data_IF_734884732629
#
_entry.id   IF_734884732629
#
_cell.length_a   1.000
_cell.length_b   1.000
_cell.length_c   1.000
_cell.angle_alpha   90.00
_cell.angle_beta   90.00
_cell.angle_gamma   90.00
#
_symmetry.space_group_name_H-M   'P 1'
#
loop_
_entity.id
_entity.type
_entity.pdbx_description
1 polymer ?
#
# COMPACT_ATOMS: atom_id res chain seq x y z
N UNK A 1 24.32 -11.06 -0.92
CA UNK A 1 23.35 -11.24 -1.55
C UNK A 1 22.31 -9.70 -2.27
N UNK A 2 23.01 -9.21 -3.02
CA UNK A 2 21.98 -8.12 -3.17
C UNK A 2 20.36 -7.66 -3.01
N UNK A 3 20.31 -6.26 -2.46
CA UNK A 3 18.94 -6.91 -2.40
C UNK A 3 18.07 -6.30 -3.72
N UNK A 4 17.05 -6.78 -4.12
CA UNK A 4 16.46 -6.32 -5.22
C UNK A 4 16.10 -4.91 -5.37
N UNK A 5 16.30 -4.14 -6.29
CA UNK A 5 15.77 -2.63 -6.18
C UNK A 5 14.57 -2.27 -6.79
N UNK A 6 13.95 -1.72 -5.60
CA UNK A 6 11.97 -1.49 -5.96
C UNK A 6 12.02 -0.86 -7.13
N UNK A 7 11.02 -1.30 -8.07
CA UNK A 7 10.54 -0.54 -8.87
C UNK A 7 9.55 -0.45 -9.50
N UNK A 8 8.28 -1.30 -8.68
CA UNK A 8 7.30 -1.33 -8.99
C UNK A 8 6.40 -1.69 -7.85
N UNK A 9 5.40 -0.79 -7.56
CA UNK A 9 5.17 -0.52 -6.13
C UNK A 9 3.20 -0.32 -6.22
N UNK A 10 3.01 -1.43 -5.14
CA UNK A 10 1.85 -2.10 -5.17
C UNK A 10 0.53 -0.71 -3.90
N UNK A 11 0.15 -0.08 -4.41
CA UNK A 11 -0.37 0.52 -3.18
C UNK A 11 -1.78 0.52 -3.70
N UNK A 12 -2.31 0.23 -1.69
CA UNK A 12 -3.92 0.07 -1.61
C UNK A 12 -4.27 0.91 -0.61
N UNK A 13 -5.70 1.61 -1.02
CA UNK A 13 -6.30 2.27 -0.44
C UNK A 13 -7.65 2.28 -0.36
N UNK A 14 -8.17 3.17 0.77
CA UNK A 14 -9.42 3.09 1.12
C UNK A 14 -10.08 4.51 0.13
N UNK A 15 -10.76 4.20 -1.12
CA UNK A 15 -11.19 5.30 -2.03
C UNK A 15 -12.37 6.24 -0.50
N UNK A 16 -12.66 5.33 0.00
CA UNK A 16 -14.20 6.34 0.73
C UNK A 16 -13.21 7.03 2.00
N UNK A 17 -11.75 6.65 2.22
CA UNK A 17 -11.12 7.76 3.28
C UNK A 17 -10.24 9.27 2.16
N UNK A 18 -11.06 9.94 3.05
CA UNK A 18 -10.89 11.46 2.11
C UNK A 18 -9.47 11.80 2.07
N UNK A 19 -9.55 11.63 3.75
CA UNK A 19 -7.73 11.87 3.91
C UNK A 19 -6.75 11.05 3.57
N UNK A 20 -7.08 9.94 2.99
CA UNK A 20 -6.31 8.89 2.50
C UNK A 20 -5.81 9.27 1.13
N UNK A 21 -7.20 9.51 0.58
CA UNK A 21 -6.73 9.72 -1.20
C UNK A 21 -6.14 11.25 -1.00
N UNK A 22 -6.26 12.27 -0.48
CA UNK A 22 -5.34 13.50 -0.59
C UNK A 22 -3.61 13.21 0.28
N UNK A 23 -3.72 12.25 1.15
CA UNK A 23 -2.27 11.88 1.46
C UNK A 23 -1.72 10.97 -0.04
N UNK A 24 -2.46 10.09 -0.46
CA UNK A 24 -2.16 9.04 -1.40
C UNK A 24 -1.14 9.73 -2.79
N UNK A 25 -2.04 10.85 -3.16
CA UNK A 25 -1.69 11.62 -4.17
C UNK A 25 -0.25 12.30 -4.05
N UNK A 26 0.48 13.04 -3.40
CA UNK A 26 1.51 13.40 -3.76
C UNK A 26 2.77 11.99 -3.43
N UNK A 27 2.47 11.60 -2.54
CA UNK A 27 3.49 10.41 -2.37
C UNK A 27 3.61 9.48 -3.78
N UNK A 28 2.43 9.13 -4.38
CA UNK A 28 2.38 8.53 -5.64
C UNK A 28 3.15 9.44 -6.85
N UNK A 29 2.72 10.78 -6.83
CA UNK A 29 3.39 11.60 -7.89
C UNK A 29 5.21 12.07 -7.57
N UNK A 30 5.55 11.88 -5.86
CA UNK A 30 7.13 11.71 -6.06
C UNK A 30 7.64 10.20 -6.41
N UNK A 31 6.79 8.90 -5.31
CA UNK A 31 7.15 7.95 -6.52
C UNK A 31 7.07 7.87 -7.74
N UNK A 32 6.60 8.66 -8.78
CA UNK A 32 6.74 7.85 -10.39
C UNK A 32 7.57 9.07 -10.62
N UNK A 33 7.68 9.92 -10.09
CA UNK A 33 8.59 11.13 -10.71
C UNK A 33 10.14 10.67 -10.30
N UNK A 34 10.66 9.60 -9.08
CA UNK A 34 11.91 8.74 -8.76
C UNK A 34 11.91 7.90 -10.02
N UNK A 35 11.31 7.22 -11.14
CA UNK A 35 11.05 6.07 -11.75
C UNK A 35 10.48 5.04 -11.67
N UNK A 36 9.28 5.04 -10.19
CA UNK A 36 9.10 3.60 -9.96
C UNK A 36 7.36 3.88 -10.55
N UNK A 37 7.12 2.38 -11.20
CA UNK A 37 5.48 2.16 -11.48
C UNK A 37 5.03 1.14 -10.40
N UNK A 38 3.70 2.50 -10.38
CA UNK A 38 2.40 2.10 -9.79
C UNK A 38 1.56 1.72 -10.32
N UNK A 39 1.17 0.44 -9.37
CA UNK A 39 0.01 -0.38 -9.33
C UNK A 39 -1.25 0.63 -8.24
N UNK A 40 -2.09 0.85 -8.63
CA UNK A 40 -3.06 1.87 -7.30
C UNK A 40 -4.16 1.22 -7.18
N UNK A 41 -4.36 0.01 -6.20
CA UNK A 41 -5.52 -0.97 -5.99
C UNK A 41 -6.65 -0.43 -4.90
N UNK A 42 -7.53 -0.14 -5.05
CA UNK A 42 -8.64 0.28 -3.73
C UNK A 42 -8.99 -0.81 -3.14
N UNK A 43 -9.04 -0.94 -1.72
CA UNK A 43 -10.04 -1.88 -1.60
C UNK A 43 -11.68 -1.40 -0.48
N UNK A 44 -12.74 -1.97 -0.04
CA UNK A 44 -13.55 -1.80 -0.31
C UNK A 44 -13.91 -2.15 1.54
N UNK A 45 -12.92 -3.14 2.00
CA UNK A 45 -12.98 -3.52 2.84
C UNK A 45 -11.52 -4.07 3.77
N UNK A 46 -11.63 -4.28 4.90
CA UNK A 46 -10.50 -5.35 5.69
C UNK A 46 -9.44 -5.78 4.98
N UNK A 47 -10.40 -7.45 4.87
CA UNK A 47 -10.39 -8.65 4.88
C UNK A 47 -9.59 -8.54 2.85
N UNK A 48 -10.33 -7.17 2.08
CA UNK A 48 -9.65 -7.30 0.99
C UNK A 48 -7.75 -7.17 0.53
N UNK A 49 -7.75 -6.26 1.84
CA UNK A 49 -6.33 -5.66 1.69
C UNK A 49 -5.32 -7.32 2.14
N UNK A 50 -5.49 -7.71 2.57
CA UNK A 50 -4.84 -9.54 2.97
C UNK A 50 -5.02 -10.14 1.47
N UNK A 51 -5.97 -9.89 1.12
CA UNK A 51 -6.39 -11.20 -0.34
C UNK A 51 -5.66 -10.44 -1.49
N UNK A 52 -5.13 -8.39 -1.81
CA UNK A 52 -5.10 -8.27 -2.66
C UNK A 52 -3.65 -8.11 -2.29
N UNK A 53 -2.75 -8.45 -1.64
CA UNK A 53 -1.27 -8.77 -1.03
C UNK A 53 -1.05 -9.76 -1.67
N UNK A 54 -1.46 -10.76 -0.92
CA UNK A 54 -1.58 -12.34 -1.62
C UNK A 54 -1.79 -12.60 -2.89
N UNK A 55 -2.92 -11.72 -3.50
CA UNK A 55 -2.98 -11.86 -5.10
C UNK A 55 -1.33 -11.23 -5.87
N UNK A 56 -1.20 -9.87 -5.53
CA UNK A 56 -0.63 -9.27 -6.26
C UNK A 56 0.94 -9.30 -6.27
N UNK A 57 1.37 -9.09 -4.67
CA UNK A 57 2.51 -8.90 -4.37
C UNK A 57 3.80 -9.59 -5.29
N UNK A 58 3.45 -10.47 -5.91
CA UNK A 58 4.78 -11.04 -6.97
C UNK A 58 4.57 -9.97 -8.31
N UNK A 59 3.69 -9.18 -8.50
CA UNK A 59 4.12 -8.08 -9.20
C UNK A 59 4.32 -6.91 -8.85
N UNK A 60 4.96 -6.78 -7.70
CA UNK A 60 5.45 -5.68 -7.19
C UNK A 60 6.75 -6.15 -6.45
N UNK A 61 7.36 -5.02 -6.06
CA UNK A 61 8.44 -5.37 -5.43
C UNK A 61 8.58 -4.45 -4.05
N UNK A 62 7.64 -3.69 -3.73
CA UNK A 62 7.16 -3.15 -2.26
C UNK A 62 5.64 -2.72 -2.66
N UNK A 63 4.91 -2.97 -1.06
CA UNK A 63 3.60 -2.90 -0.80
C UNK A 63 3.54 -1.55 0.04
N UNK A 64 2.50 -0.71 -0.15
CA UNK A 64 2.58 0.64 0.63
C UNK A 64 1.24 0.66 1.00
N UNK A 65 0.63 0.70 1.90
CA UNK A 65 -0.81 0.75 2.17
C UNK A 65 -1.62 1.91 3.04
N UNK A 66 -2.48 2.94 2.29
CA UNK A 66 -2.72 3.79 2.88
C UNK A 66 -3.79 3.68 3.81
N UNK A 67 -3.83 4.36 5.02
CA UNK A 67 -4.55 3.86 5.92
C UNK A 67 -4.37 4.07 7.69
N UNK A 68 -5.26 3.45 8.24
CA UNK A 68 -5.11 3.50 9.50
C UNK A 68 -4.72 2.13 10.39
N UNK A 69 -4.65 2.22 11.66
CA UNK A 69 -4.22 1.38 12.25
C UNK A 69 -4.87 -0.11 11.80
N UNK A 70 -6.09 -0.14 11.34
CA UNK A 70 -6.89 -1.61 11.09
C UNK A 70 -6.58 -1.88 9.60
N UNK A 71 -6.12 -1.15 8.84
CA UNK A 71 -5.43 -0.96 7.67
C UNK A 71 -4.12 -1.96 7.98
N UNK A 72 -3.84 -1.27 8.40
CA UNK A 72 -2.14 -1.75 8.64
C UNK A 72 -2.06 -3.17 9.11
N UNK A 73 -2.79 -3.46 10.60
CA UNK A 73 -2.86 -4.76 10.93
C UNK A 73 -3.38 -5.87 10.05
N UNK A 74 -4.75 -5.36 9.44
CA UNK A 74 -4.51 -6.62 8.26
C UNK A 74 -4.10 -6.67 7.08
N UNK A 75 -2.88 -6.12 7.52
CA UNK A 75 -2.07 -5.74 5.99
C UNK A 75 -1.01 -6.85 6.44
N UNK A 76 -0.63 -6.75 7.68
CA UNK A 76 0.45 -7.23 8.07
C UNK A 76 1.00 -9.02 8.47
N UNK A 77 -0.21 -9.52 8.50
CA UNK A 77 0.13 -11.21 8.13
C UNK A 77 0.37 -11.59 6.74
N UNK A 78 -0.53 -10.79 5.68
CA UNK A 78 -0.41 -10.96 4.50
C UNK A 78 1.38 -10.48 3.84
N UNK A 79 1.40 -9.52 4.01
CA UNK A 79 2.95 -9.58 4.37
C UNK A 79 4.05 -9.46 4.93
N UNK A 80 4.09 -9.93 6.26
CA UNK A 80 4.88 -11.18 6.59
C UNK A 80 5.20 -11.95 5.80
N UNK A 81 4.12 -12.67 5.65
CA UNK A 81 4.18 -13.90 4.41
C UNK A 81 4.81 -13.97 2.60
N UNK A 82 4.59 -12.72 2.46
CA UNK A 82 5.10 -12.80 0.80
C UNK A 82 6.76 -11.84 1.24
N UNK A 83 6.94 -11.78 1.95
CA UNK A 83 7.78 -11.36 2.56
C UNK A 83 8.58 -9.68 1.69
N UNK A 84 7.31 -9.14 1.48
CA UNK A 84 7.85 -7.69 0.88
C UNK A 84 7.54 -6.32 1.56
N UNK A 85 8.91 -5.87 1.21
CA UNK A 85 8.92 -4.30 1.90
C UNK A 85 7.21 -4.06 1.94
N UNK A 86 7.10 -2.88 3.11
CA UNK A 86 5.79 -2.32 3.43
C UNK A 86 6.20 -0.93 3.75
N UNK A 87 6.07 -0.20 3.08
CA UNK A 87 5.64 1.41 3.03
C UNK A 87 4.31 1.59 3.79
N UNK A 88 3.90 2.62 4.87
CA UNK A 88 2.85 2.95 5.15
C UNK A 88 2.67 4.09 4.91
N UNK A 89 1.09 4.92 4.55
CA UNK A 89 0.90 6.19 4.60
C UNK A 89 -0.14 6.69 5.73
N UNK A 90 0.10 6.95 6.58
CA UNK A 90 -1.14 7.12 7.67
C UNK A 90 -2.04 7.97 6.90
N UNK A 91 -3.40 7.34 7.32
CA UNK A 91 -4.52 8.57 6.32
C UNK A 91 -5.27 8.59 7.46
N UNK A 92 -5.63 9.74 8.22
CA UNK A 92 -6.11 10.74 8.87
C UNK A 92 -7.55 9.76 9.13
N UNK A 93 -7.66 9.19 10.61
CA UNK A 93 -8.41 7.73 10.93
C UNK A 93 -9.43 8.70 12.02
N UNK A 94 -9.65 7.82 13.73
CA UNK A 94 -10.71 8.39 14.79
C UNK A 94 -10.90 9.50 14.09
N UNK A 95 -10.34 10.29 13.93
CA UNK A 95 -11.09 11.97 14.36
C UNK A 95 -11.54 12.73 13.23
N UNK A 96 -11.79 11.60 11.84
CA UNK A 96 -11.78 12.77 10.82
C UNK A 96 -13.75 12.51 10.51
#
# INVERSE_FOLDING_TARGET
MSPHPIKRVLCLHNPKARQGVRALQPVCDRLEAGGLTLTVEPFQNLPEIARDIARLHQTADAVVVCGGDGSISSAAPAIMESGSPLGIIPAGTAND
#
